data_IF_734620577605
#
_entry.id   IF_734620577605
#
_cell.length_a   1.000
_cell.length_b   1.000
_cell.length_c   1.000
_cell.angle_alpha   90.00
_cell.angle_beta   90.00
_cell.angle_gamma   90.00
#
_symmetry.space_group_name_H-M   'P 1'
#
loop_
_entity.id
_entity.type
_entity.pdbx_description
1 polymer ?
#
# COMPACT_ATOMS: atom_id res chain seq x y z
N UNK A 1 2.94 10.81 23.48
CA UNK A 1 1.62 10.43 21.92
C UNK A 1 1.61 8.85 22.39
N UNK A 2 0.11 8.63 22.59
CA UNK A 2 -0.27 7.28 22.73
C UNK A 2 0.32 6.48 21.20
N UNK A 3 0.60 5.32 21.10
CA UNK A 3 0.88 4.40 20.08
C UNK A 3 0.21 4.73 18.80
N UNK A 4 -1.62 4.34 19.38
CA UNK A 4 -2.42 4.84 17.78
C UNK A 4 -2.30 6.22 17.33
N UNK A 5 -1.72 7.16 18.01
CA UNK A 5 -1.62 8.52 17.20
C UNK A 5 -0.83 8.16 16.23
N UNK A 6 0.28 7.71 16.34
CA UNK A 6 1.31 7.18 15.09
C UNK A 6 0.62 6.56 14.42
N UNK A 7 0.21 5.11 14.36
CA UNK A 7 -0.26 4.51 13.41
C UNK A 7 -1.28 5.61 12.56
N UNK A 8 -2.37 6.38 13.60
CA UNK A 8 -3.49 7.07 12.55
C UNK A 8 -2.65 7.90 11.70
N UNK A 9 -1.55 8.68 11.88
CA UNK A 9 -0.57 9.89 10.86
C UNK A 9 -0.51 9.11 9.66
N UNK A 10 0.31 7.33 9.80
CA UNK A 10 0.88 6.42 8.99
C UNK A 10 -0.29 6.19 8.50
N UNK A 11 -1.52 5.80 8.55
CA UNK A 11 -2.35 5.51 7.83
C UNK A 11 -3.40 6.40 7.13
N UNK A 12 -3.08 7.66 7.97
CA UNK A 12 -3.88 9.15 6.50
C UNK A 12 -2.36 8.69 5.55
N UNK A 13 -1.90 9.41 5.87
CA UNK A 13 -0.54 9.61 4.63
C UNK A 13 -0.64 8.12 3.95
N UNK A 14 -0.76 6.91 3.90
CA UNK A 14 -0.70 5.58 3.41
C UNK A 14 -1.95 5.75 2.37
N UNK A 15 -3.06 6.14 2.74
CA UNK A 15 -4.59 6.01 2.44
C UNK A 15 -4.57 7.54 1.09
N UNK A 16 -3.83 8.46 1.68
CA UNK A 16 -3.43 9.84 0.49
C UNK A 16 -2.80 9.25 -0.10
N UNK A 17 -1.45 8.80 -0.05
CA UNK A 17 -0.76 7.88 -1.16
C UNK A 17 -1.17 7.00 -2.17
N UNK A 18 -2.12 6.27 -1.76
CA UNK A 18 -2.74 5.00 -2.44
C UNK A 18 -4.00 5.55 -3.03
N UNK A 19 -4.79 6.57 -2.42
CA UNK A 19 -5.54 7.60 -3.67
C UNK A 19 -5.28 7.82 -4.54
N UNK A 20 -3.87 8.83 -4.09
CA UNK A 20 -3.71 9.52 -5.44
C UNK A 20 -3.24 8.82 -6.57
N UNK A 21 -2.34 7.80 -6.48
CA UNK A 21 -2.12 6.82 -7.24
C UNK A 21 -3.67 6.31 -8.19
N UNK A 22 -4.41 5.72 -7.30
CA UNK A 22 -5.75 5.14 -7.40
C UNK A 22 -6.16 5.82 -8.52
N UNK A 23 -5.96 7.54 -8.62
CA UNK A 23 -6.75 8.22 -9.93
C UNK A 23 -5.81 7.85 -10.74
N UNK A 24 -4.10 8.45 -10.60
CA UNK A 24 -3.19 8.76 -11.47
C UNK A 24 -3.25 7.30 -12.45
N UNK A 25 -2.85 6.15 -12.35
CA UNK A 25 -2.44 5.26 -12.75
C UNK A 25 -3.88 5.16 -13.76
N UNK A 26 -4.51 4.94 -13.84
CA UNK A 26 -5.92 4.70 -14.93
C UNK A 26 -5.69 6.15 -16.33
N UNK A 27 -4.99 6.87 -15.76
CA UNK A 27 -4.85 8.06 -17.07
C UNK A 27 -3.71 8.06 -17.82
N UNK A 28 -2.81 7.30 -17.30
CA UNK A 28 -1.45 6.66 -17.68
C UNK A 28 -1.18 5.58 -18.54
N UNK A 29 -0.64 5.72 -19.55
CA UNK A 29 -0.45 4.90 -20.72
C UNK A 29 1.13 3.48 -20.48
N UNK A 30 1.12 2.45 -20.74
CA UNK A 30 1.91 1.59 -20.88
C UNK A 30 3.04 1.12 -19.33
N UNK A 31 4.54 1.80 -19.23
CA UNK A 31 5.10 1.00 -18.38
C UNK A 31 4.88 2.63 -17.36
N UNK A 32 4.53 3.32 -17.55
CA UNK A 32 4.23 4.04 -16.23
C UNK A 32 3.14 4.01 -15.54
N UNK A 33 1.99 3.51 -16.58
CA UNK A 33 0.61 3.21 -15.55
C UNK A 33 1.32 2.17 -14.50
N UNK A 34 2.08 1.16 -14.89
CA UNK A 34 2.52 -0.21 -13.79
C UNK A 34 3.10 0.39 -12.58
N UNK A 35 3.95 1.11 -13.10
CA UNK A 35 4.63 2.13 -11.69
C UNK A 35 3.63 2.84 -10.70
N UNK A 36 2.80 3.38 -11.78
CA UNK A 36 2.21 4.13 -10.97
C UNK A 36 1.22 3.37 -9.70
N UNK A 37 0.28 1.77 -10.55
CA UNK A 37 -0.12 0.68 -10.12
C UNK A 37 0.57 0.12 -8.85
N UNK A 38 1.98 0.18 -9.01
CA UNK A 38 2.64 -0.77 -7.84
C UNK A 38 2.76 0.33 -7.17
N UNK A 39 2.40 1.97 -6.61
CA UNK A 39 3.40 2.84 -6.03
C UNK A 39 1.71 2.72 -5.19
N UNK A 40 0.90 2.77 -5.67
CA UNK A 40 -1.10 2.63 -5.00
C UNK A 40 -0.84 1.10 -4.18
N UNK A 41 -0.30 0.19 -4.84
CA UNK A 41 -0.49 -1.35 -4.35
C UNK A 41 0.42 -0.93 -2.97
N UNK A 42 1.92 -0.23 -2.86
CA UNK A 42 2.53 0.12 -1.70
C UNK A 42 1.68 0.70 -0.49
N UNK A 43 1.09 1.75 -1.24
CA UNK A 43 0.24 2.56 -0.13
C UNK A 43 -0.75 2.06 0.48
N UNK A 44 -2.05 1.22 -0.23
CA UNK A 44 -2.87 0.43 0.45
C UNK A 44 -2.43 -0.98 0.89
N UNK A 45 -0.84 -1.36 0.65
CA UNK A 45 -0.41 -2.16 1.89
C UNK A 45 0.00 -1.59 2.97
N UNK A 46 0.81 -0.65 2.90
CA UNK A 46 1.05 0.37 4.02
C UNK A 46 0.07 0.70 4.89
N UNK A 47 -1.43 1.31 4.61
CA UNK A 47 -2.52 1.38 5.01
C UNK A 47 -3.36 0.43 5.41
N UNK A 48 -3.29 -0.94 4.75
CA UNK A 48 -4.36 -2.42 5.65
C UNK A 48 -3.11 -2.72 6.58
N UNK A 49 -1.78 -2.75 6.70
CA UNK A 49 -0.79 -3.45 7.78
C UNK A 49 -1.33 -2.28 8.75
N UNK A 50 -1.24 -0.85 8.65
CA UNK A 50 -1.28 0.41 9.64
C UNK A 50 -2.96 0.06 10.37
N UNK A 51 -4.09 -0.08 9.37
CA UNK A 51 -5.48 -0.08 10.16
C UNK A 51 -5.41 -1.92 10.77
N UNK A 52 -5.03 -2.89 10.54
CA UNK A 52 -4.79 -3.97 10.95
C UNK A 52 -4.04 -4.12 12.18
N UNK A 53 -2.80 -3.60 12.55
CA UNK A 53 -2.20 -3.51 13.20
C UNK A 53 -2.65 -2.35 14.61
N UNK A 54 -3.28 -1.41 14.22
CA UNK A 54 -3.66 -0.40 15.10
C UNK A 54 -5.03 -0.93 15.72
N UNK A 55 -6.05 -1.66 14.81
CA UNK A 55 -7.44 -2.46 15.57
C UNK A 55 -7.14 -3.77 16.81
N UNK A 56 -6.02 -4.24 16.38
CA UNK A 56 -5.57 -5.10 17.54
C UNK A 56 -4.73 -4.96 18.44
N UNK A 57 -4.39 -3.43 18.60
CA UNK A 57 -3.85 -2.91 19.90
C UNK A 57 -4.63 -2.53 20.86
N UNK A 58 -5.80 -2.62 20.62
CA UNK A 58 -7.41 -2.46 21.43
C UNK A 58 -7.08 -3.15 22.62
N UNK A 59 -7.29 -2.55 23.89
CA UNK A 59 -7.17 -4.04 25.13
C UNK A 59 -8.95 -4.78 25.29
N UNK A 60 -10.01 -4.28 24.23
CA UNK A 60 -11.28 -5.05 24.35
C UNK A 60 -11.13 -5.95 22.67
N UNK A 61 -10.35 -6.58 22.17
CA UNK A 61 -10.57 -7.07 20.77
C UNK A 61 -11.54 -8.59 20.90
N UNK A 62 -12.25 -8.17 20.38
CA UNK A 62 -13.10 -9.34 20.38
C UNK A 62 -12.95 -10.59 18.87
N UNK A 63 -13.67 -11.39 19.13
CA UNK A 63 -13.32 -12.52 17.68
C UNK A 63 -13.58 -11.85 16.44
N UNK A 64 -14.04 -10.70 16.31
CA UNK A 64 -14.50 -10.62 14.74
C UNK A 64 -13.37 -9.40 14.79
N UNK A 65 -12.96 -8.48 15.40
CA UNK A 65 -12.07 -7.86 15.14
C UNK A 65 -10.46 -8.50 15.02
N UNK A 66 -10.19 -9.41 15.75
CA UNK A 66 -9.16 -10.35 15.63
C UNK A 66 -9.10 -11.12 13.96
N UNK A 67 -10.26 -11.49 13.47
CA UNK A 67 -10.35 -12.06 12.37
C UNK A 67 -10.22 -11.25 11.20
N UNK A 68 -10.58 -10.02 11.52
CA UNK A 68 -10.94 -8.72 10.37
C UNK A 68 -9.25 -8.51 10.41
N UNK A 69 -8.27 -8.29 11.50
CA UNK A 69 -7.06 -7.67 11.80
C UNK A 69 -6.40 -8.57 11.01
N UNK A 70 -6.27 -10.09 11.00
CA UNK A 70 -5.65 -11.01 10.79
C UNK A 70 -5.52 -10.52 8.91
N UNK A 71 -6.74 -10.85 8.28
CA UNK A 71 -7.07 -10.64 7.04
C UNK A 71 -6.85 -9.17 6.49
N UNK A 72 -6.75 -8.03 7.33
CA UNK A 72 -5.81 -6.73 6.55
C UNK A 72 -4.46 -6.87 6.92
N UNK A 73 -4.26 -7.66 7.60
CA UNK A 73 -2.41 -7.29 7.81
C UNK A 73 -2.01 -8.57 6.65
N UNK A 74 -2.99 -9.65 6.44
CA UNK A 74 -2.17 -10.44 5.39
C UNK A 74 -2.45 -9.76 3.95
N UNK A 75 -3.97 -9.51 3.45
CA UNK A 75 -3.68 -8.64 2.17
C UNK A 75 -3.29 -7.72 2.11
N UNK A 76 -2.48 -6.79 3.72
CA UNK A 76 -1.60 -5.55 3.26
C UNK A 76 -0.37 -6.33 3.36
N UNK A 77 0.09 -7.02 3.51
CA UNK A 77 1.17 -7.76 2.94
C UNK A 77 1.58 -8.03 1.89
N UNK A 78 0.54 -8.94 0.77
CA UNK A 78 1.12 -9.18 -0.24
C UNK A 78 0.66 -7.80 -1.53
N UNK A 79 -0.23 -6.69 -0.79
CA UNK A 79 0.16 -5.85 -1.51
C UNK A 79 1.11 -4.78 -1.53
N UNK A 80 1.80 -4.83 -0.22
CA UNK A 80 3.37 -4.27 0.12
C UNK A 80 4.47 -4.88 -1.16
N UNK A 81 4.35 -6.56 -0.92
CA UNK A 81 5.51 -7.01 -1.57
C UNK A 81 5.11 -7.22 -3.01
N UNK A 82 3.37 -7.07 -3.36
CA UNK A 82 3.54 -7.05 -5.06
C UNK A 82 4.08 -6.21 -5.50
N UNK A 83 3.16 -4.23 -5.10
CA UNK A 83 4.16 -3.23 -4.90
C UNK A 83 5.15 -2.90 -5.39
N UNK A 84 6.16 -3.55 -4.15
CA UNK A 84 7.74 -3.38 -4.12
C UNK A 84 8.35 -4.12 -5.58
N UNK A 85 8.19 -5.20 -5.10
CA UNK A 85 8.49 -6.38 -6.86
C UNK A 85 8.06 -6.11 -7.83
N UNK A 86 6.82 -5.46 -8.37
CA UNK A 86 5.92 -4.41 -9.69
C UNK A 86 7.08 -2.90 -9.47
N UNK A 87 6.75 -2.38 -8.65
CA UNK A 87 8.20 -0.87 -8.68
C UNK A 87 9.30 -1.43 -9.25
N UNK A 88 9.92 -2.15 -8.74
CA UNK A 88 11.25 -1.88 -8.86
C UNK A 88 11.46 -3.33 -10.87
N UNK A 89 10.84 -3.73 -10.84
CA UNK A 89 10.29 -4.34 -11.98
C UNK A 89 10.09 -3.37 -13.70
N UNK A 90 9.27 -2.49 -13.22
CA UNK A 90 8.79 -1.39 -14.06
C UNK A 90 9.95 -0.15 -13.87
N UNK A 91 10.11 0.48 -13.40
CA UNK A 91 11.00 1.22 -12.93
C UNK A 91 12.77 0.87 -13.93
N UNK A 92 12.50 -0.93 -13.75
CA UNK A 92 14.03 -1.03 -14.89
C UNK A 92 14.02 -0.83 -16.01
N UNK A 93 12.20 -1.49 -16.76
CA UNK A 93 12.12 -1.58 -17.58
C UNK A 93 11.85 -0.15 -18.42
N UNK A 94 11.22 0.74 -17.70
CA UNK A 94 11.82 2.11 -18.13
C UNK A 94 12.60 2.83 -18.29
N UNK A 95 13.78 2.26 -17.69
CA UNK A 95 15.10 3.01 -18.00
C UNK A 95 15.76 2.27 -19.39
N UNK A 96 15.74 0.97 -19.47
CA UNK A 96 15.72 0.34 -20.79
C UNK A 96 15.46 0.63 -22.09
N UNK A 97 13.72 1.24 -22.09
CA UNK A 97 13.01 1.64 -22.68
C UNK A 97 14.03 3.12 -23.00
N UNK A 98 14.24 4.01 -22.42
CA UNK A 98 14.88 5.07 -22.45
C UNK A 98 16.33 5.23 -23.20
N UNK A 99 16.94 3.76 -22.73
CA UNK A 99 17.90 3.95 -23.36
C UNK A 99 18.33 3.30 -24.97
N UNK A 100 17.22 3.18 -25.45
CA UNK A 100 17.03 2.18 -26.33
C UNK A 100 16.35 3.64 -27.73
N UNK A 101 16.09 4.84 -27.21
CA UNK A 101 15.76 5.94 -27.71
C UNK A 101 16.68 6.79 -27.61
#
# INVERSE_FOLDING_TARGET
>A
MPLSSIFTIVIILSATIAIYYAITWRSQPGVIARIYQARMNIGMGIFLLGVGTNQLMFDDVDTIRLVIGIILLFIGAVNLIMGIRNLTYFTKLKREQQNKR
#
